data_IF_455692787023
#
_entry.id   IF_455692787023
#
_cell.length_a   1.000
_cell.length_b   1.000
_cell.length_c   1.000
_cell.angle_alpha   90.00
_cell.angle_beta   90.00
_cell.angle_gamma   90.00
#
_symmetry.space_group_name_H-M   'P 1'
#
loop_
_entity.id
_entity.type
_entity.pdbx_description
1 polymer ?
#
# COMPACT_ATOMS: atom_id res chain seq x y z
N UNK A 1 -4.86 -20.81 10.18
CA UNK A 1 -5.49 -22.49 10.13
C UNK A 1 -6.14 -22.03 11.53
N UNK A 2 -5.28 -22.46 12.26
CA UNK A 2 -5.56 -22.74 13.87
C UNK A 2 -6.90 -21.65 14.18
N UNK A 3 -6.62 -20.08 13.89
CA UNK A 3 -7.04 -19.49 14.39
C UNK A 3 -8.99 -19.35 13.27
N UNK A 4 -8.71 -20.47 12.60
CA UNK A 4 -10.68 -20.37 11.62
C UNK A 4 -10.32 -19.15 10.77
N UNK A 5 -8.76 -19.25 9.92
CA UNK A 5 -8.71 -18.35 8.91
C UNK A 5 -8.60 -19.31 7.56
N UNK A 6 -9.79 -18.53 6.84
CA UNK A 6 -9.85 -19.48 5.50
C UNK A 6 -9.38 -18.93 4.27
N UNK A 7 -8.57 -19.47 3.56
CA UNK A 7 -7.90 -19.00 2.20
C UNK A 7 -9.04 -19.29 1.12
N UNK A 8 -8.94 -18.42 0.41
CA UNK A 8 -9.77 -18.95 -0.83
C UNK A 8 -8.98 -19.72 -1.78
N UNK A 9 -9.38 -20.67 -2.82
CA UNK A 9 -8.74 -21.79 -3.20
C UNK A 9 -8.62 -20.43 -4.72
N UNK A 10 -7.30 -21.23 -5.08
CA UNK A 10 -6.86 -20.76 -6.54
C UNK A 10 -7.53 -20.14 -7.46
N UNK A 11 -7.60 -18.86 -7.86
CA UNK A 11 -8.71 -18.59 -9.23
C UNK A 11 -7.60 -18.68 -9.85
N UNK A 12 -8.52 -19.38 -11.39
CA UNK A 12 -8.23 -18.92 -12.95
C UNK A 12 -8.36 -18.11 -14.15
N UNK A 13 -7.52 -18.34 -14.76
CA UNK A 13 -7.73 -16.98 -15.63
C UNK A 13 -6.48 -15.88 -15.36
N UNK A 14 -7.05 -14.64 -16.08
CA UNK A 14 -6.77 -13.13 -16.14
C UNK A 14 -5.62 -12.96 -14.70
N UNK A 15 -6.50 -13.85 -13.32
CA UNK A 15 -6.56 -13.37 -12.11
C UNK A 15 -6.33 -14.39 -11.27
N UNK A 16 -4.98 -15.37 -12.21
CA UNK A 16 -4.21 -16.53 -11.18
C UNK A 16 -2.93 -15.21 -10.18
N UNK A 17 -4.11 -14.83 -9.46
CA UNK A 17 -2.99 -14.39 -7.82
C UNK A 17 -2.61 -15.63 -6.91
N UNK A 18 -2.41 -16.66 -7.48
CA UNK A 18 -2.03 -17.67 -6.47
C UNK A 18 -0.58 -18.00 -6.84
N UNK A 19 -0.04 -17.57 -7.99
CA UNK A 19 1.72 -17.55 -7.72
C UNK A 19 2.21 -16.56 -6.81
N UNK A 20 1.81 -15.77 -6.54
CA UNK A 20 2.45 -14.49 -5.34
C UNK A 20 1.19 -13.94 -3.74
N UNK A 21 -0.03 -14.67 -3.75
CA UNK A 21 -0.73 -14.22 -2.85
C UNK A 21 -1.25 -15.53 -2.60
N UNK A 22 -1.45 -15.60 -1.30
CA UNK A 22 -3.33 -16.41 -0.95
C UNK A 22 -3.76 -14.91 -0.59
N UNK A 23 -4.81 -15.34 -0.69
CA UNK A 23 -6.78 -14.29 -0.65
C UNK A 23 -7.25 -14.89 0.86
N UNK A 24 -7.54 -14.64 2.12
CA UNK A 24 -8.37 -14.70 3.23
C UNK A 24 -10.01 -15.13 2.34
N UNK A 25 -10.91 -15.39 2.47
CA UNK A 25 -11.94 -16.45 1.95
C UNK A 25 -12.55 -14.85 2.71
N UNK A 26 -13.39 -14.23 2.15
CA UNK A 26 -14.49 -13.09 2.74
C UNK A 26 -13.39 -11.93 3.35
N UNK A 27 -12.19 -11.60 2.90
CA UNK A 27 -11.06 -10.43 3.02
C UNK A 27 -10.49 -10.25 4.57
N UNK A 28 -9.83 -8.71 4.16
CA UNK A 28 -9.60 -8.88 5.37
C UNK A 28 -10.52 -8.68 6.55
N UNK A 29 -11.88 -8.49 6.47
CA UNK A 29 -12.95 -8.39 7.40
C UNK A 29 -13.35 -9.81 8.21
N UNK A 30 -13.18 -10.75 7.22
CA UNK A 30 -13.11 -12.19 7.91
C UNK A 30 -11.45 -12.66 8.55
N UNK A 31 -10.85 -12.11 8.11
CA UNK A 31 -9.45 -12.51 8.71
C UNK A 31 -9.63 -11.98 10.15
N UNK A 32 -10.13 -10.48 10.49
CA UNK A 32 -9.83 -10.06 11.59
C UNK A 32 -11.01 -10.41 12.58
N UNK A 33 -12.20 -10.83 11.96
CA UNK A 33 -13.01 -11.80 12.58
C UNK A 33 -12.57 -12.85 13.11
N UNK A 34 -11.84 -13.36 12.73
CA UNK A 34 -11.63 -14.75 13.23
C UNK A 34 -10.27 -14.48 14.02
N UNK A 35 -9.77 -13.79 14.05
CA UNK A 35 -8.62 -13.32 15.22
C UNK A 35 -9.00 -12.80 16.49
N UNK A 36 -10.16 -12.22 16.11
CA UNK A 36 -11.09 -11.66 17.56
C UNK A 36 -11.94 -12.61 18.10
N UNK A 37 -12.22 -13.21 17.50
CA UNK A 37 -13.46 -14.54 18.11
C UNK A 37 -11.71 -15.45 18.58
N UNK A 38 -10.62 -15.72 18.55
CA UNK A 38 -10.04 -16.77 18.98
C UNK A 38 -9.49 -15.82 20.11
N UNK A 39 -9.10 -14.67 19.71
CA UNK A 39 -8.88 -13.66 21.44
C UNK A 39 -9.94 -13.81 22.64
N UNK A 40 -10.87 -13.83 22.15
CA UNK A 40 -12.02 -14.04 22.82
C UNK A 40 -12.22 -15.40 23.96
N UNK A 41 -12.40 -16.56 22.98
CA UNK A 41 -11.78 -17.88 23.23
C UNK A 41 -10.91 -17.86 24.21
N UNK A 42 -9.63 -17.21 23.74
CA UNK A 42 -8.29 -17.61 24.93
C UNK A 42 -8.75 -16.65 25.69
N UNK A 43 -9.54 -15.74 26.11
CA UNK A 43 -9.95 -15.16 27.68
C UNK A 43 -9.09 -13.55 27.59
N UNK A 44 -8.53 -13.09 25.85
CA UNK A 44 -7.69 -12.04 26.12
C UNK A 44 -8.75 -10.78 26.13
N UNK A 45 -7.93 -10.29 27.02
CA UNK A 45 -9.48 -8.36 27.31
C UNK A 45 -9.05 -7.89 26.18
N UNK A 46 -10.18 -7.12 25.19
CA UNK A 46 -10.36 -6.30 24.28
C UNK A 46 -11.00 -4.94 24.44
N UNK A 47 -10.52 -3.82 24.85
CA UNK A 47 -10.25 -2.66 25.13
C UNK A 47 -10.61 -2.32 24.02
N UNK A 48 -11.95 -1.93 23.82
CA UNK A 48 -13.00 -1.23 22.33
C UNK A 48 -12.82 0.16 22.42
N UNK A 49 -13.22 1.28 21.72
CA UNK A 49 -12.74 2.62 21.64
C UNK A 49 -12.00 3.17 22.81
N UNK A 50 -10.77 2.34 22.41
CA UNK A 50 -9.45 3.29 23.27
C UNK A 50 -8.41 3.39 22.66
N UNK A 51 -7.79 4.72 23.61
CA UNK A 51 -6.78 5.01 22.18
C UNK A 51 -5.46 5.12 23.21
N UNK A 52 -4.49 4.94 22.95
CA UNK A 52 -3.05 5.09 23.35
C UNK A 52 -2.58 6.01 23.11
N UNK A 53 -2.19 7.30 24.16
CA UNK A 53 -2.41 8.37 23.92
C UNK A 53 -0.67 8.78 23.83
N UNK A 54 -0.04 7.75 25.21
CA UNK A 54 0.97 8.13 25.85
C UNK A 54 1.75 6.10 26.38
N UNK A 55 3.16 5.99 26.07
CA UNK A 55 3.64 4.94 26.72
C UNK A 55 4.71 5.68 27.61
N UNK A 56 4.41 5.63 28.58
CA UNK A 56 5.74 5.76 29.76
C UNK A 56 7.14 5.42 30.40
N UNK A 57 8.27 5.75 29.24
CA UNK A 57 9.30 5.14 29.27
C UNK A 57 10.13 5.91 30.47
N UNK A 58 11.12 5.14 30.97
CA UNK A 58 12.23 5.47 31.51
C UNK A 58 13.51 4.61 31.56
N UNK A 59 14.62 4.49 30.78
CA UNK A 59 15.90 3.97 30.70
C UNK A 59 15.73 2.83 29.54
N UNK A 60 14.40 3.04 29.08
CA UNK A 60 14.54 1.70 27.99
C UNK A 60 13.50 0.89 28.60
N UNK A 61 12.83 1.26 29.61
CA UNK A 61 11.70 0.47 30.47
C UNK A 61 10.37 1.24 30.54
N UNK A 62 9.36 0.74 29.73
CA UNK A 62 7.94 0.87 29.90
C UNK A 62 6.73 0.67 31.18
N UNK A 63 6.40 1.29 31.71
CA UNK A 63 5.85 0.61 32.85
C UNK A 63 4.02 1.06 32.99
N UNK A 64 4.13 1.99 31.98
CA UNK A 64 2.40 2.22 31.75
C UNK A 64 1.75 2.93 30.60
N UNK A 65 1.09 2.76 30.05
CA UNK A 65 0.34 3.47 29.23
C UNK A 65 -0.73 4.25 29.90
N UNK A 66 -0.76 5.69 29.24
CA UNK A 66 -2.12 6.69 29.27
C UNK A 66 -2.63 6.18 28.16
N UNK A 67 -3.98 5.89 28.44
CA UNK A 67 -4.94 5.60 27.42
C UNK A 67 -6.54 6.42 27.73
N UNK A 68 -6.98 6.98 26.17
CA UNK A 68 -8.21 7.63 26.32
C UNK A 68 -9.04 6.62 26.01
N UNK A 69 -10.30 5.40 27.07
CA UNK A 69 -11.43 4.98 26.61
C UNK A 69 -12.47 5.23 26.68
N UNK A 70 -13.26 5.57 25.81
CA UNK A 70 -14.46 6.23 25.50
C UNK A 70 -14.58 7.88 25.92
N UNK A 71 -13.66 8.88 25.75
CA UNK A 71 -13.27 10.15 26.23
C UNK A 71 -12.31 9.77 27.34
N UNK A 72 -12.51 8.73 28.20
CA UNK A 72 -11.86 9.57 29.90
C UNK A 72 -10.48 8.86 29.57
N UNK A 73 -9.34 9.51 30.45
CA UNK A 73 -8.39 9.24 30.98
C UNK A 73 -8.20 8.38 31.23
N UNK A 74 -7.53 7.14 31.41
CA UNK A 74 -6.95 5.89 32.35
C UNK A 74 -5.50 5.82 32.52
N UNK A 75 -4.87 5.05 33.33
CA UNK A 75 -3.80 4.42 33.05
C UNK A 75 -3.60 2.77 33.38
N UNK A 76 -2.75 2.13 32.29
CA UNK A 76 -2.71 0.72 32.77
C UNK A 76 -1.49 0.80 32.83
N UNK A 77 -0.94 -0.28 33.86
CA UNK A 77 0.21 -0.66 34.18
C UNK A 77 0.46 -2.31 33.79
N UNK A 78 1.83 -3.00 32.88
CA UNK A 78 1.54 -3.76 32.24
C UNK A 78 3.08 -4.42 32.64
N UNK A 79 3.56 -5.40 32.58
CA UNK A 79 4.68 -6.00 32.18
C UNK A 79 6.03 -5.87 31.30
N UNK A 80 5.14 -5.87 29.63
CA UNK A 80 5.53 -5.85 28.80
C UNK A 80 4.24 -5.37 27.73
N UNK A 81 4.80 -4.68 26.76
CA UNK A 81 4.17 -4.19 25.97
C UNK A 81 4.41 -4.71 24.21
N UNK A 82 3.86 -5.10 23.55
CA UNK A 82 3.94 -4.99 21.86
C UNK A 82 2.97 -3.88 21.00
N UNK A 83 4.08 -3.26 20.77
CA UNK A 83 3.67 -1.46 20.00
C UNK A 83 2.95 -2.81 18.46
N UNK A 84 1.38 -2.15 18.12
CA UNK A 84 1.36 -2.96 16.63
C UNK A 84 0.44 -2.09 16.13
N UNK A 85 0.46 -0.24 16.46
CA UNK A 85 -0.77 0.30 16.10
C UNK A 85 -0.57 1.10 14.46
N UNK A 86 0.62 0.37 13.86
CA UNK A 86 0.59 0.70 12.43
C UNK A 86 1.35 1.80 12.22
N UNK A 87 1.54 2.33 11.10
CA UNK A 87 2.32 3.66 10.44
C UNK A 87 1.23 4.64 10.85
N UNK A 88 2.22 6.04 9.74
CA UNK A 88 0.98 7.39 9.96
C UNK A 88 0.73 7.86 8.81
N UNK A 89 -0.16 6.71 7.84
CA UNK A 89 -0.40 7.42 6.48
C UNK A 89 -1.63 8.18 6.74
N UNK A 90 -2.39 7.83 7.36
CA UNK A 90 -3.59 9.16 7.72
C UNK A 90 -3.26 10.36 8.17
N UNK A 91 -2.11 10.98 9.05
CA UNK A 91 -1.39 12.13 9.01
C UNK A 91 -1.03 12.82 8.56
N UNK A 92 -1.74 13.88 7.61
CA UNK A 92 -1.96 14.73 6.71
C UNK A 92 -0.14 15.28 7.38
N UNK A 93 0.04 15.73 8.35
CA UNK A 93 0.76 16.92 8.79
C UNK A 93 2.00 16.02 8.92
N UNK A 94 2.14 15.09 9.57
CA UNK A 94 3.11 14.29 9.20
C UNK A 94 3.91 13.55 7.94
N UNK A 95 2.72 13.67 6.85
CA UNK A 95 2.88 13.33 5.43
C UNK A 95 3.60 14.37 4.75
N UNK A 96 2.83 15.95 5.21
CA UNK A 96 3.40 16.68 4.62
C UNK A 96 4.96 17.54 4.72
N UNK A 97 5.45 16.66 5.67
CA UNK A 97 6.71 16.64 6.60
C UNK A 97 7.99 16.59 5.40
N UNK A 98 7.03 15.13 4.82
CA UNK A 98 7.92 14.79 3.50
C UNK A 98 8.02 15.30 2.26
N UNK A 99 6.79 15.55 2.06
CA UNK A 99 5.75 15.71 0.55
C UNK A 99 5.31 17.12 0.18
N UNK A 100 5.38 18.08 1.42
CA UNK A 100 4.76 19.16 1.03
C UNK A 100 3.32 19.04 0.59
N UNK A 101 2.94 20.27 0.08
CA UNK A 101 1.17 20.54 -0.03
C UNK A 101 0.77 18.89 -1.00
N UNK A 102 1.99 18.12 -1.57
CA UNK A 102 1.18 17.37 -2.50
C UNK A 102 0.70 16.17 -1.79
N UNK A 103 1.18 16.00 -0.24
CA UNK A 103 0.26 15.08 0.71
C UNK A 103 -1.06 15.40 0.51
N UNK A 104 -1.60 16.21 0.41
CA UNK A 104 -3.32 16.69 0.40
C UNK A 104 -3.83 16.16 -0.43
N UNK A 105 -3.54 15.42 -1.84
CA UNK A 105 -3.74 14.78 -2.81
C UNK A 105 -3.67 13.23 -2.71
N UNK A 106 -3.06 13.03 -1.92
CA UNK A 106 -2.94 11.22 -1.16
C UNK A 106 -4.39 10.83 -0.61
N UNK A 107 -4.76 10.26 -1.10
CA UNK A 107 -5.89 8.86 -0.95
C UNK A 107 -5.57 7.85 0.26
N UNK A 108 -5.74 7.75 1.07
CA UNK A 108 -5.62 6.51 2.47
C UNK A 108 -6.51 5.25 1.84
N UNK A 109 -6.29 4.27 1.84
CA UNK A 109 -6.59 2.81 1.37
C UNK A 109 -6.59 2.32 3.14
N UNK A 110 -6.92 2.88 4.07
CA UNK A 110 -7.30 2.06 5.19
C UNK A 110 -8.36 2.94 5.95
N UNK A 111 -7.57 2.95 7.47
CA UNK A 111 -8.39 3.77 8.38
C UNK A 111 -7.97 5.19 8.53
N UNK A 112 -8.93 5.78 8.92
CA UNK A 112 -8.52 7.37 9.51
C UNK A 112 -7.76 7.67 10.97
N UNK A 113 -7.73 6.32 11.60
CA UNK A 113 -6.65 6.25 12.78
C UNK A 113 -5.90 5.77 12.92
N UNK A 114 -4.87 5.33 11.53
CA UNK A 114 -3.55 5.27 11.05
C UNK A 114 -2.70 6.91 11.01
N UNK A 115 -2.66 7.17 11.99
CA UNK A 115 -2.01 8.44 12.79
C UNK A 115 -0.60 8.54 13.44
N UNK A 116 0.02 6.96 13.41
CA UNK A 116 1.40 7.05 13.97
C UNK A 116 1.53 7.78 15.38
N UNK A 117 0.62 7.97 16.68
CA UNK A 117 0.55 8.38 17.68
C UNK A 117 1.66 7.36 18.61
N UNK A 118 1.29 6.00 18.61
CA UNK A 118 2.49 5.58 19.15
C UNK A 118 3.82 5.39 18.89
N UNK A 119 3.96 5.63 17.53
CA UNK A 119 5.11 5.46 16.72
C UNK A 119 5.68 6.68 16.91
N UNK A 120 4.85 7.69 17.01
CA UNK A 120 6.07 9.18 17.57
C UNK A 120 6.03 9.45 19.10
N UNK A 121 5.34 8.84 19.70
CA UNK A 121 5.68 9.05 21.03
C UNK A 121 6.80 7.99 21.45
N UNK A 122 7.06 6.69 20.59
CA UNK A 122 8.32 6.56 21.26
C UNK A 122 9.62 6.53 20.49
N UNK A 123 9.36 7.23 19.27
CA UNK A 123 10.33 8.03 18.84
C UNK A 123 10.91 9.09 19.42
N UNK A 124 9.49 10.04 20.51
CA UNK A 124 9.96 11.37 20.74
C UNK A 124 10.63 10.64 22.39
N UNK A 125 10.53 9.55 22.54
CA UNK A 125 11.86 9.25 23.80
C UNK A 125 12.79 8.58 23.56
N UNK A 126 13.29 8.28 22.28
CA UNK A 126 14.59 7.88 22.33
C UNK A 126 14.61 6.26 21.32
N UNK A 127 13.22 6.01 21.40
CA UNK A 127 13.14 4.89 20.17
C UNK A 127 13.85 4.53 18.80
N UNK A 128 14.50 3.98 18.47
CA UNK A 128 15.70 4.25 17.14
C UNK A 128 14.71 4.07 16.30
N UNK A 129 14.79 5.32 14.98
CA UNK A 129 13.84 5.22 14.00
C UNK A 129 14.67 4.05 13.07
N UNK A 130 13.72 3.80 11.65
CA UNK A 130 14.42 3.03 10.77
C UNK A 130 13.10 2.95 9.72
N UNK A 131 13.86 3.21 8.38
CA UNK A 131 12.95 3.29 7.29
C UNK A 131 13.21 4.76 6.66
N UNK A 132 12.60 4.79 5.28
CA UNK A 132 12.72 5.97 4.44
C UNK A 132 11.21 6.57 4.49
N UNK A 133 11.09 7.98 5.47
CA UNK A 133 9.57 8.46 5.42
C UNK A 133 9.35 8.91 4.14
N UNK A 134 9.80 8.91 2.98
CA UNK A 134 9.39 9.13 1.76
C UNK A 134 8.80 7.91 1.07
N UNK A 135 9.16 7.15 1.56
CA UNK A 135 8.95 5.22 1.15
C UNK A 135 7.63 5.08 1.68
N UNK A 136 6.54 4.15 0.52
CA UNK A 136 5.53 3.45 1.62
C UNK A 136 4.87 2.39 0.26
N UNK A 137 4.17 1.76 0.93
CA UNK A 137 3.19 1.16 -0.06
C UNK A 137 2.25 2.02 -0.86
N UNK A 138 2.03 2.18 -1.73
CA UNK A 138 0.96 2.86 -2.54
C UNK A 138 0.95 2.69 -3.68
N UNK A 139 -0.30 2.35 -4.14
CA UNK A 139 -0.86 2.20 -5.24
C UNK A 139 -1.34 3.44 -6.46
N UNK A 140 -1.77 2.71 -7.43
CA UNK A 140 -2.53 3.53 -8.30
C UNK A 140 -3.93 3.32 -8.40
N UNK A 141 -4.53 4.32 -7.63
CA UNK A 141 -5.91 3.97 -7.26
C UNK A 141 -6.96 5.14 -8.22
N UNK A 142 -7.93 5.01 -8.09
CA UNK A 142 -8.79 5.62 -9.06
C UNK A 142 -9.05 6.74 -8.46
N UNK A 143 -8.71 7.85 -9.13
CA UNK A 143 -8.62 9.39 -8.61
C UNK A 143 -9.80 10.28 -8.02
N UNK A 144 -11.35 9.44 -8.91
CA UNK A 144 -12.58 9.64 -8.13
C UNK A 144 -13.28 8.79 -6.40
N UNK A 145 -12.11 8.10 -6.36
CA UNK A 145 -12.42 7.44 -5.02
C UNK A 145 -12.46 8.19 -3.67
N UNK A 146 -13.07 7.91 -2.62
CA UNK A 146 -12.90 8.96 -1.15
C UNK A 146 -11.64 9.21 -1.18
N UNK A 147 -11.05 10.14 -0.16
CA UNK A 147 -10.02 10.58 0.19
C UNK A 147 -9.78 9.41 1.38
N UNK A 148 -10.37 9.01 2.40
CA UNK A 148 -10.62 7.83 2.72
C UNK A 148 -10.78 6.51 2.25
N UNK A 149 -10.37 5.34 2.17
CA UNK A 149 -10.89 4.20 1.05
C UNK A 149 -10.34 3.16 2.08
N UNK A 150 -10.99 1.96 2.51
CA UNK A 150 -11.04 0.86 2.99
C UNK A 150 -10.68 -0.42 2.23
N UNK A 151 -10.73 0.08 0.35
CA UNK A 151 -11.26 -1.20 0.04
C UNK A 151 -9.62 -1.57 -1.08
N UNK A 152 -10.19 -3.08 -1.28
CA UNK A 152 -9.31 -3.39 -2.82
C UNK A 152 -9.36 -2.73 -3.84
N UNK A 153 -10.87 -2.88 -4.14
CA UNK A 153 -11.47 -2.42 -5.31
C UNK A 153 -11.43 -0.86 -6.02
N UNK A 154 -10.83 -0.37 -4.84
CA UNK A 154 -10.38 1.38 -5.71
C UNK A 154 -8.50 1.26 -6.50
N UNK A 155 -8.02 0.40 -6.14
CA UNK A 155 -7.07 -0.39 -6.85
C UNK A 155 -7.33 -0.37 -8.25
N UNK A 156 -6.66 0.50 -9.49
CA UNK A 156 -6.36 0.42 -10.92
C UNK A 156 -5.26 -0.64 -10.96
N UNK A 157 -5.61 -2.15 -11.73
CA UNK A 157 -4.46 -3.27 -12.53
C UNK A 157 -4.44 -3.28 -13.51
N UNK A 158 -5.07 -2.01 -14.18
CA UNK A 158 -4.97 -1.58 -15.41
C UNK A 158 -3.77 -1.38 -16.21
N UNK A 159 -2.71 -0.62 -15.56
CA UNK A 159 -1.64 0.13 -15.74
C UNK A 159 -0.72 -1.17 -16.51
N UNK A 160 -0.19 -2.29 -16.38
CA UNK A 160 -0.01 -2.80 -17.07
C UNK A 160 -0.04 -3.28 -18.76
N UNK A 161 -1.36 -3.34 -18.94
CA UNK A 161 -2.06 -3.09 -19.96
C UNK A 161 -2.26 -1.96 -21.20
N UNK A 162 -1.95 -0.53 -20.70
CA UNK A 162 -2.35 0.78 -20.61
C UNK A 162 -0.69 1.64 -20.90
N UNK A 163 -1.24 2.62 -21.38
CA UNK A 163 0.06 3.60 -21.33
C UNK A 163 -0.44 4.89 -20.13
N UNK A 164 0.86 5.59 -19.71
CA UNK A 164 0.07 6.34 -18.48
C UNK A 164 0.71 7.91 -18.62
N UNK A 165 -0.14 8.45 -18.91
CA UNK A 165 0.28 9.70 -18.69
C UNK A 165 -0.08 10.68 -17.57
N UNK A 166 0.82 11.56 -17.41
CA UNK A 166 0.71 12.76 -16.61
C UNK A 166 -0.31 13.50 -17.25
N UNK A 167 -0.73 14.49 -16.42
CA UNK A 167 -1.49 15.97 -16.38
C UNK A 167 -0.78 16.59 -17.79
N UNK A 168 0.28 16.70 -17.96
CA UNK A 168 0.94 17.46 -19.02
C UNK A 168 0.59 16.53 -20.52
N UNK A 169 0.33 15.38 -20.42
CA UNK A 169 0.07 14.41 -21.13
C UNK A 169 1.44 13.50 -21.72
N UNK A 170 2.71 13.39 -20.88
CA UNK A 170 3.48 12.86 -21.15
C UNK A 170 3.43 11.52 -19.96
N UNK A 171 4.33 10.62 -21.01
CA UNK A 171 4.63 9.15 -19.79
C UNK A 171 5.74 9.38 -19.39
N UNK A 172 5.93 8.94 -18.02
CA UNK A 172 7.01 9.30 -16.83
C UNK A 172 7.58 7.83 -16.79
N UNK A 173 7.11 6.69 -16.65
CA UNK A 173 7.62 5.06 -16.25
C UNK A 173 7.09 4.18 -16.96
N UNK A 174 7.96 2.85 -17.06
CA UNK A 174 7.93 1.79 -18.27
C UNK A 174 6.73 0.78 -17.43
N UNK A 175 5.84 0.84 -17.73
CA UNK A 175 4.38 0.25 -17.30
C UNK A 175 4.30 -0.85 -17.62
N UNK A 176 5.24 -1.51 -18.26
CA UNK A 176 5.65 -2.80 -18.70
C UNK A 176 6.74 -3.60 -17.93
N UNK A 177 7.37 -2.75 -17.06
CA UNK A 177 8.90 -2.81 -16.63
C UNK A 177 9.04 -4.32 -15.99
N UNK A 178 8.39 -5.20 -15.11
CA UNK A 178 7.67 -6.59 -14.59
C UNK A 178 6.47 -7.06 -13.70
N UNK A 179 6.35 -8.18 -13.53
CA UNK A 179 5.17 -8.34 -13.32
C UNK A 179 4.76 -7.75 -11.87
N UNK A 180 3.05 -7.72 -12.26
CA UNK A 180 2.28 -6.61 -11.76
C UNK A 180 2.82 -6.90 -9.73
N UNK A 181 2.48 -7.70 -9.44
CA UNK A 181 2.74 -7.93 -8.05
C UNK A 181 3.91 -7.67 -7.41
N UNK A 182 5.06 -6.98 -8.23
CA UNK A 182 6.10 -6.57 -7.60
C UNK A 182 6.39 -4.65 -7.98
N UNK A 183 5.15 -4.58 -8.65
CA UNK A 183 5.08 -3.23 -9.33
C UNK A 183 4.25 -2.31 -8.89
N UNK A 184 3.28 -3.04 -8.24
CA UNK A 184 2.42 -2.14 -8.37
C UNK A 184 1.97 -1.62 -7.07
N UNK A 185 2.31 -1.72 -6.17
CA UNK A 185 2.78 -0.64 -5.51
C UNK A 185 4.08 0.35 -5.20
N UNK A 186 4.45 0.34 -6.11
CA UNK A 186 5.41 1.96 -6.74
C UNK A 186 5.10 2.44 -7.48
N UNK A 187 3.47 2.36 -8.13
CA UNK A 187 2.76 3.82 -8.81
C UNK A 187 1.88 4.72 -8.20
N UNK A 188 1.85 4.29 -6.90
CA UNK A 188 1.30 5.21 -6.22
C UNK A 188 2.43 6.39 -6.08
N UNK A 189 3.71 5.97 -5.80
CA UNK A 189 4.69 6.82 -5.34
C UNK A 189 4.99 7.62 -6.69
N UNK A 190 5.44 6.90 -8.18
CA UNK A 190 5.13 7.68 -9.46
C UNK A 190 4.23 8.75 -9.64
N UNK A 191 2.99 8.45 -9.20
CA UNK A 191 2.16 9.04 -9.39
C UNK A 191 2.02 10.71 -8.61
N UNK A 192 2.42 10.16 -6.94
CA UNK A 192 2.79 11.48 -6.21
C UNK A 192 3.82 12.40 -6.76
N UNK A 193 4.69 12.23 -7.69
CA UNK A 193 5.71 12.83 -8.11
C UNK A 193 5.03 13.51 -9.48
N UNK A 194 4.39 13.17 -9.86
CA UNK A 194 4.02 13.83 -10.91
C UNK A 194 2.87 15.73 -10.93
N UNK A 195 2.79 16.37 -11.72
CA UNK A 195 2.13 17.36 -12.06
C UNK A 195 0.64 17.03 -11.32
N UNK A 196 -0.11 17.97 -9.82
CA UNK A 196 -1.37 17.58 -9.30
C UNK A 196 -1.54 16.01 -8.93
N UNK A 197 -0.89 15.76 -8.78
CA UNK A 197 -0.21 13.79 -8.10
C UNK A 197 -1.38 13.20 -8.81
N UNK A 198 -1.86 13.45 -10.35
CA UNK A 198 -2.68 12.64 -10.67
C UNK A 198 -2.06 11.43 -12.44
N UNK A 199 -2.23 11.18 -12.55
CA UNK A 199 -1.99 10.70 -14.17
C UNK A 199 -3.04 9.45 -14.82
N UNK A 200 -3.40 9.06 -15.39
CA UNK A 200 -4.06 8.68 -16.94
C UNK A 200 -3.47 7.49 -16.89
N UNK A 201 -4.19 6.36 -16.94
CA UNK A 201 -4.60 5.08 -17.60
C UNK A 201 -4.84 4.96 -18.89
N UNK A 202 -4.28 5.04 -20.03
CA UNK A 202 -4.84 5.06 -21.66
C UNK A 202 -4.94 3.74 -22.20
N UNK A 203 -5.80 3.11 -22.45
CA UNK A 203 -6.23 1.99 -23.08
C UNK A 203 -7.27 1.53 -24.17
N UNK A 204 -7.53 0.67 -24.76
CA UNK A 204 -8.65 0.03 -25.59
C UNK A 204 -9.01 -1.11 -25.18
N UNK A 205 -10.54 -1.53 -26.18
CA UNK A 205 -11.43 -2.67 -25.66
C UNK A 205 -10.29 -4.29 -25.64
N UNK A 206 -9.47 -3.94 -26.17
CA UNK A 206 -8.57 -5.33 -26.20
C UNK A 206 -7.85 -5.34 -24.84
N UNK A 207 -7.57 -4.26 -24.01
CA UNK A 207 -7.62 -4.67 -22.86
C UNK A 207 -8.10 -4.75 -21.28
N UNK A 208 -9.23 -4.40 -21.37
CA UNK A 208 -10.77 -4.78 -20.61
C UNK A 208 -10.33 -6.14 -20.21
N UNK A 209 -10.11 -7.76 -20.77
CA UNK A 209 -10.80 -8.77 -19.74
C UNK A 209 -9.15 -9.11 -19.54
N UNK A 210 -8.37 -7.98 -19.20
CA UNK A 210 -6.97 -8.39 -18.73
C UNK A 210 -6.89 -8.16 -17.12
N UNK A 211 -7.43 -7.22 -16.65
CA UNK A 211 -7.68 -6.69 -15.50
C UNK A 211 -9.05 -6.45 -14.54
N UNK A 212 -8.89 -6.25 -13.30
CA UNK A 212 -9.97 -6.23 -12.49
C UNK A 212 -11.01 -4.85 -13.01
N UNK A 213 -11.73 -5.21 -12.93
CA UNK A 213 -12.46 -3.75 -13.16
C UNK A 213 -12.54 -3.20 -12.04
N UNK A 214 -12.51 -1.68 -12.41
CA UNK A 214 -12.85 -0.72 -11.02
C UNK A 214 -14.39 -0.42 -11.09
N UNK A 215 -14.62 -0.22 -9.74
CA UNK A 215 -15.38 0.44 -8.93
C UNK A 215 -16.43 1.54 -9.71
N UNK A 216 -15.42 2.28 -10.23
CA UNK A 216 -15.59 3.69 -10.93
C UNK A 216 -15.25 2.84 -12.33
N UNK A 217 -16.84 3.19 -13.58
CA UNK A 217 -16.55 3.03 -14.85
C UNK A 217 -15.64 3.80 -15.37
N UNK A 218 -14.72 2.93 -16.25
CA UNK A 218 -13.69 4.23 -16.94
C UNK A 218 -14.31 5.26 -17.96
N UNK A 219 -13.69 6.09 -18.38
CA UNK A 219 -13.94 6.73 -19.44
C UNK A 219 -13.78 6.15 -21.10
N UNK A 220 -14.80 6.05 -21.77
CA UNK A 220 -15.13 6.04 -22.80
C UNK A 220 -15.42 6.19 -23.86
N UNK A 221 -14.72 6.26 -24.93
CA UNK A 221 -14.61 7.67 -25.96
C UNK A 221 -15.08 6.77 -27.41
N UNK A 222 -15.25 6.92 -28.64
CA UNK A 222 -14.47 6.66 -29.74
C UNK A 222 -13.82 6.62 -30.64
N UNK A 223 -12.83 8.28 -30.22
CA UNK A 223 -12.04 8.52 -30.31
C UNK A 223 -11.04 8.93 -28.78
N UNK A 224 -9.46 8.64 -29.34
CA UNK A 224 -8.74 9.65 -28.50
C UNK A 224 -9.05 11.01 -28.20
N UNK A 225 -9.43 11.65 -29.22
CA UNK A 225 -9.44 13.38 -28.98
C UNK A 225 -10.96 13.48 -27.79
N UNK A 226 -11.77 12.32 -28.18
CA UNK A 226 -13.15 12.64 -27.10
C UNK A 226 -13.06 12.16 -25.81
N UNK A 227 -12.09 11.15 -25.57
CA UNK A 227 -11.32 10.53 -24.13
C UNK A 227 -10.66 11.26 -23.58
N UNK A 228 -9.72 12.50 -24.49
CA UNK A 228 -9.13 13.46 -23.46
C UNK A 228 -9.77 14.31 -23.31
N UNK A 229 -10.68 15.22 -23.41
CA UNK A 229 -11.64 16.12 -23.58
C UNK A 229 -12.77 15.50 -22.40
N UNK A 230 -12.83 14.37 -22.21
CA UNK A 230 -13.73 13.73 -21.00
C UNK A 230 -12.99 14.30 -19.58
N UNK A 231 -11.50 13.88 -20.22
CA UNK A 231 -10.54 13.86 -18.73
C UNK A 231 -9.80 15.29 -18.70
N UNK A 232 -10.72 16.12 -18.79
CA UNK A 232 -9.64 17.11 -19.10
C UNK A 232 -8.24 17.48 -19.27
N UNK A 233 -8.04 16.68 -20.53
CA UNK A 233 -6.40 16.58 -21.14
C UNK A 233 -6.67 17.55 -22.88
N UNK A 234 -5.46 18.05 -22.84
CA UNK A 234 -5.44 18.57 -24.21
C UNK A 234 -5.62 17.34 -25.52
N UNK A 235 -6.11 17.52 -26.35
CA UNK A 235 -6.55 16.35 -27.50
C UNK A 235 -5.40 15.78 -28.17
N UNK A 236 -4.51 16.91 -29.10
CA UNK A 236 -3.81 16.87 -29.55
C UNK A 236 -2.51 16.24 -29.28
N UNK A 237 -2.63 16.33 -27.74
CA UNK A 237 -1.39 16.19 -27.07
C UNK A 237 -1.53 14.33 -26.99
N UNK A 238 -2.36 14.12 -26.63
CA UNK A 238 -2.69 12.72 -26.60
C UNK A 238 -2.92 11.96 -27.30
N UNK A 239 -3.29 12.51 -28.57
CA UNK A 239 -3.51 11.51 -29.65
C UNK A 239 -1.93 11.63 -30.56
N UNK A 240 -1.04 12.29 -30.02
CA UNK A 240 0.52 12.39 -30.78
C UNK A 240 0.95 10.85 -29.95
N UNK A 241 0.83 11.39 -28.69
CA UNK A 241 1.33 10.61 -27.60
C UNK A 241 0.91 8.84 -27.62
N UNK A 242 -0.48 8.88 -27.63
CA UNK A 242 -0.78 7.53 -28.47
C UNK A 242 -0.01 6.71 -30.27
N UNK A 243 -0.28 8.01 -30.65
CA UNK A 243 0.28 7.91 -32.15
C UNK A 243 2.01 7.34 -32.16
N UNK A 244 2.91 7.88 -31.63
CA UNK A 244 4.28 7.38 -31.33
C UNK A 244 4.10 6.51 -30.50
N UNK A 245 3.48 5.71 -29.09
CA UNK A 245 3.49 4.74 -28.70
C UNK A 245 2.97 3.61 -29.77
N UNK A 246 2.16 4.00 -30.72
CA UNK A 246 1.92 3.03 -31.43
C UNK A 246 2.77 2.59 -32.28
N UNK A 247 3.52 3.42 -33.20
CA UNK A 247 4.57 3.22 -33.89
C UNK A 247 5.97 2.19 -33.47
N UNK A 248 5.83 2.73 -32.17
CA UNK A 248 7.00 2.56 -31.57
C UNK A 248 6.80 1.01 -31.52
N UNK A 249 5.44 0.31 -31.15
CA UNK A 249 5.01 -1.09 -30.85
C UNK A 249 5.96 -2.31 -31.94
N UNK A 250 6.77 -3.36 -31.02
CA UNK A 250 6.90 -3.98 -31.60
C UNK A 250 6.06 -5.38 -31.49
N UNK A 251 5.12 -5.84 -32.07
CA UNK A 251 4.62 -7.24 -31.92
C UNK A 251 5.28 -8.19 -31.09
N UNK A 252 4.34 -8.84 -30.49
CA UNK A 252 5.09 -10.38 -29.92
C UNK A 252 3.58 -11.18 -28.95
N UNK A 253 3.98 -12.00 -29.16
CA UNK A 253 3.28 -13.35 -28.49
C UNK A 253 2.46 -12.48 -27.18
N UNK A 254 1.82 -11.75 -27.13
CA UNK A 254 1.15 -11.53 -25.54
C UNK A 254 0.40 -12.50 -24.38
N UNK A 255 1.24 -12.37 -23.82
CA UNK A 255 1.33 -13.30 -22.30
C UNK A 255 0.65 -12.72 -20.99
N UNK A 256 -0.49 -12.15 -20.63
CA UNK A 256 -1.15 -11.36 -19.25
C UNK A 256 -0.30 -11.77 -18.08
N UNK A 257 -0.35 -12.88 -17.96
CA UNK A 257 0.34 -13.61 -16.70
C UNK A 257 1.96 -13.69 -16.33
N UNK A 258 2.59 -13.35 -17.35
CA UNK A 258 4.10 -13.18 -17.30
C UNK A 258 4.68 -12.24 -18.27
N UNK A 259 5.99 -12.06 -18.17
CA UNK A 259 6.67 -11.02 -18.69
C UNK A 259 6.79 -11.62 -20.30
N UNK A 260 6.03 -11.21 -21.58
CA UNK A 260 6.15 -11.39 -22.59
C UNK A 260 7.04 -10.79 -23.84
N UNK A 261 6.99 -10.27 -24.85
CA UNK A 261 7.92 -10.03 -25.87
C UNK A 261 7.41 -9.38 -26.35
N UNK A 262 6.36 -8.45 -26.67
CA UNK A 262 5.42 -7.28 -26.78
C UNK A 262 5.82 -6.13 -26.26
N UNK A 263 6.92 -5.19 -27.07
CA UNK A 263 7.47 -3.70 -26.15
C UNK A 263 7.37 -3.39 -27.41
N UNK A 264 8.16 -2.03 -26.86
CA UNK A 264 8.44 -1.07 -27.76
C UNK A 264 9.89 -0.79 -27.97
N UNK A 265 10.31 -0.12 -29.15
CA UNK A 265 11.73 0.00 -29.44
C UNK A 265 11.41 1.50 -29.87
N UNK A 266 12.91 2.53 -29.79
CA UNK A 266 12.84 3.91 -29.62
C UNK A 266 11.92 4.69 -28.71
N UNK A 267 11.43 4.50 -27.85
CA UNK A 267 10.30 5.32 -27.36
C UNK A 267 11.35 5.06 -25.58
N UNK A 268 10.84 6.74 -25.43
CA UNK A 268 11.44 6.94 -23.77
C UNK A 268 10.03 7.63 -22.57
N UNK A 269 9.98 7.10 -21.65
CA UNK A 269 9.78 5.48 -21.46
C UNK A 269 9.79 4.49 -22.20
N UNK A 270 10.49 3.65 -22.32
CA UNK A 270 10.14 2.27 -22.94
C UNK A 270 8.81 1.82 -22.28
N UNK A 271 8.45 1.25 -23.01
CA UNK A 271 7.40 0.00 -22.21
C UNK A 271 7.87 -1.88 -22.90
N UNK A 272 8.28 -2.30 -21.54
CA UNK A 272 9.30 -3.88 -22.09
C UNK A 272 8.50 -4.34 -22.17
N UNK A 273 7.06 -4.93 -21.76
CA UNK A 273 6.45 -5.97 -21.85
C UNK A 273 5.10 -5.62 -21.90
N UNK A 274 3.90 -6.17 -22.74
CA UNK A 274 2.44 -6.20 -22.51
C UNK A 274 2.36 -4.68 -23.49
N UNK A 275 3.25 -4.72 -24.21
CA UNK A 275 2.94 -3.78 -25.45
C UNK A 275 2.14 -3.92 -26.48
N UNK A 276 0.70 -3.33 -26.83
CA UNK A 276 -0.35 -3.75 -27.69
C UNK A 276 -0.59 -2.64 -28.14
N UNK A 277 -0.66 -2.34 -29.35
CA UNK A 277 -0.98 -0.91 -30.02
C UNK A 277 -2.84 -0.82 -29.37
N UNK A 278 -2.43 0.69 -29.30
CA UNK A 278 -4.22 1.59 -28.90
C UNK A 278 -4.39 1.91 -30.09
N UNK A 279 -5.49 1.02 -30.62
CA UNK A 279 -6.41 1.38 -32.00
C UNK A 279 -8.10 1.22 -32.10
N UNK A 280 -8.46 0.21 -30.90
CA UNK A 280 -9.54 -0.65 -31.09
C UNK A 280 -10.59 -0.19 -30.05
N UNK A 281 -11.42 1.04 -30.45
CA UNK A 281 -12.54 1.69 -30.05
C UNK A 281 -13.55 0.10 -29.21
N UNK A 282 -14.12 0.68 -28.20
CA UNK A 282 -14.12 1.99 -27.11
C UNK A 282 -12.96 2.02 -26.66
N UNK A 283 -12.03 3.32 -27.10
CA UNK A 283 -11.02 3.90 -25.95
C UNK A 283 -11.34 4.24 -24.94
N UNK A 284 -10.27 3.68 -23.84
CA UNK A 284 -10.67 3.56 -22.22
C UNK A 284 -9.67 4.37 -21.19
N UNK A 285 -9.95 5.18 -20.61
CA UNK A 285 -9.31 5.80 -19.80
C UNK A 285 -9.45 5.92 -18.46
N UNK A 286 -9.05 5.56 -17.22
CA UNK A 286 -9.02 5.78 -16.35
C UNK A 286 -8.20 6.66 -15.36
N UNK A 287 -8.64 7.44 -14.87
CA UNK A 287 -7.91 8.72 -13.73
C UNK A 287 -7.38 8.00 -12.42
N UNK A 288 -5.67 8.45 -12.81
CA UNK A 288 -5.16 7.68 -11.52
C UNK A 288 -4.96 8.58 -10.59
N UNK A 289 -4.37 8.32 -9.04
CA UNK A 289 -4.07 9.45 -8.03
C UNK A 289 -3.42 8.50 -7.02
N UNK A 290 -2.52 8.67 -5.75
CA UNK A 290 -1.77 8.03 -5.37
C UNK A 290 -2.56 7.54 -4.34
N UNK A 291 -2.69 6.47 -3.62
CA UNK A 291 -3.69 5.62 -2.68
C UNK A 291 -2.63 4.99 -1.99
N UNK A 292 -2.08 5.65 -0.57
CA UNK A 292 -1.36 5.19 0.14
C UNK A 292 -2.20 3.90 1.55
N UNK A 293 -1.44 2.47 1.06
CA UNK A 293 -1.82 1.86 1.60
C UNK A 293 -1.24 1.73 3.64
N UNK A 294 0.02 1.91 3.56
CA UNK A 294 1.21 1.59 4.40
C UNK A 294 2.38 2.63 4.61
N UNK A 295 3.14 3.32 5.55
CA UNK A 295 4.59 4.04 5.16
C UNK A 295 5.72 2.77 5.91
N UNK A 296 6.46 3.11 5.55
CA UNK A 296 7.54 2.16 6.04
C UNK A 296 8.62 2.36 7.17
N UNK A 297 8.52 3.76 7.32
CA UNK A 297 8.84 4.76 8.46
C UNK A 297 8.64 4.21 9.77
N UNK A 298 9.30 3.67 10.80
CA UNK A 298 8.85 2.90 11.93
C UNK A 298 9.92 2.45 12.86
N UNK A 299 9.74 1.63 14.07
CA UNK A 299 10.59 1.49 14.97
C UNK A 299 11.52 0.39 14.33
N UNK A 300 13.22 0.58 14.87
CA UNK A 300 14.10 -0.15 14.98
C UNK A 300 13.76 -1.36 15.48
N UNK A 301 13.84 -2.76 15.19
CA UNK A 301 13.70 -3.98 16.21
C UNK A 301 14.37 -5.11 15.78
N UNK A 302 15.39 -5.78 16.35
CA UNK A 302 16.10 -6.80 16.78
C UNK A 302 15.44 -8.16 16.08
N UNK A 303 16.09 -9.52 16.16
CA UNK A 303 15.42 -10.27 15.62
C UNK A 303 14.50 -11.09 16.60
N UNK A 304 14.45 -10.50 17.95
CA UNK A 304 12.80 -11.02 18.99
C UNK A 304 12.67 -10.04 18.83
N UNK A 305 12.07 -9.23 17.58
CA UNK A 305 11.28 -8.44 17.63
C UNK A 305 11.07 -6.85 18.69
N UNK A 306 12.35 -7.33 20.08
CA UNK A 306 12.17 -6.16 20.49
C UNK A 306 12.84 -4.58 20.50
N UNK A 307 12.29 -3.51 20.53
CA UNK A 307 12.37 -2.45 20.10
C UNK A 307 13.78 -2.23 20.55
N UNK A 308 15.04 -1.13 19.76
CA UNK A 308 16.18 -0.96 20.25
C UNK A 308 15.89 0.70 20.29
N UNK A 309 16.73 1.31 21.02
CA UNK A 309 16.69 2.34 21.79
C UNK A 309 17.99 3.12 20.89
N UNK A 310 17.76 4.62 20.85
CA UNK A 310 19.08 5.53 20.33
C UNK A 310 20.59 4.84 20.26
N UNK A 311 20.54 4.83 21.72
CA UNK A 311 22.04 4.14 21.69
C UNK A 311 22.65 2.46 21.16
N UNK A 312 21.76 2.13 20.13
CA UNK A 312 21.00 0.65 20.21
C UNK A 312 20.86 -0.43 20.84
N UNK A 313 20.78 -0.04 22.21
CA UNK A 313 20.57 -1.16 23.34
C UNK A 313 18.78 -1.64 22.90
N UNK A 314 18.80 -2.68 23.27
CA UNK A 314 17.49 -3.29 23.15
C UNK A 314 16.76 -2.83 24.37
N UNK A 315 15.38 -2.01 24.29
CA UNK A 315 14.08 -1.89 25.15
C UNK A 315 14.29 -3.23 26.00
N UNK A 316 13.64 -2.53 27.56
CA UNK A 316 13.99 -3.98 28.37
C UNK A 316 12.47 -4.82 28.16
N UNK A 317 11.76 -4.29 27.67
CA UNK A 317 10.12 -4.54 28.03
C UNK A 317 9.35 -4.78 26.64
N UNK A 318 9.68 -3.48 25.54
CA UNK A 318 9.05 -3.41 24.28
C UNK A 318 9.41 -3.87 23.31
N UNK A 319 8.16 -4.29 22.33
CA UNK A 319 8.47 -5.36 21.58
C UNK A 319 7.13 -4.79 20.28
N UNK A 320 7.71 -4.80 19.01
CA UNK A 320 6.62 -4.08 18.04
C UNK A 320 6.45 -5.06 16.80
N UNK A 321 5.48 -5.00 16.09
CA UNK A 321 5.27 -5.79 15.31
C UNK A 321 4.21 -5.26 13.79
N UNK A 322 4.09 -5.78 12.83
CA UNK A 322 3.71 -5.33 11.81
C UNK A 322 4.04 -4.05 10.73
N UNK A 323 3.57 -3.10 10.48
CA UNK A 323 3.22 -1.84 9.83
C UNK A 323 4.68 -0.62 10.52
N UNK A 324 4.02 -0.95 12.47
CA UNK A 324 4.76 0.07 12.67
C UNK A 324 6.52 -0.30 13.02
N UNK A 325 7.00 -1.77 12.36
CA UNK A 325 8.48 -1.93 12.46
C UNK A 325 8.43 -2.00 10.94
N UNK A 326 7.72 -2.30 10.21
CA UNK A 326 8.14 -2.66 8.44
C UNK A 326 9.46 -1.71 7.73
N UNK A 327 10.07 -0.61 8.05
CA UNK A 327 10.99 0.05 7.56
C UNK A 327 12.64 -0.97 7.96
N UNK A 328 12.50 -1.88 9.31
CA UNK A 328 13.49 -3.21 8.98
C UNK A 328 13.75 -4.09 8.03
N UNK A 329 12.62 -4.08 7.38
CA UNK A 329 12.42 -4.88 5.73
C UNK A 329 11.84 -4.36 4.76
N UNK A 330 11.51 -3.00 4.39
CA UNK A 330 10.95 -2.77 3.37
C UNK A 330 11.97 -1.33 3.48
N UNK A 331 12.31 -1.28 2.14
CA UNK A 331 12.96 -0.29 1.88
C UNK A 331 12.83 0.94 0.32
N UNK A 332 12.73 0.25 -0.06
CA UNK A 332 12.51 1.32 -1.92
C UNK A 332 10.96 -0.35 -2.43
N UNK A 333 9.90 -0.01 -2.95
CA UNK A 333 9.35 -0.58 -3.50
C UNK A 333 8.45 -1.78 -2.50
N UNK A 334 7.79 -2.82 -3.19
CA UNK A 334 6.84 -3.57 -2.36
C UNK A 334 6.59 -5.36 -3.08
N UNK A 335 7.08 -6.33 -2.43
CA UNK A 335 6.03 -7.34 -3.17
C UNK A 335 4.95 -7.74 -2.32
N UNK A 336 4.29 -7.92 -3.44
CA UNK A 336 2.41 -8.39 -2.85
C UNK A 336 2.10 -9.50 -1.66
N UNK A 337 1.82 -9.18 -0.76
CA UNK A 337 1.67 -9.90 0.66
C UNK A 337 2.96 -9.81 1.60
N UNK A 338 3.68 -9.23 1.40
CA UNK A 338 5.06 -8.31 2.55
C UNK A 338 4.42 -8.00 3.52
N UNK A 339 3.62 -7.16 3.75
CA UNK A 339 2.82 -6.92 4.42
C UNK A 339 2.31 -7.88 5.52
N UNK A 340 1.57 -9.01 5.58
CA UNK A 340 0.93 -9.47 5.61
C UNK A 340 2.01 -10.68 6.47
N UNK A 341 3.18 -10.60 5.81
CA UNK A 341 3.75 -11.96 6.59
C UNK A 341 4.61 -11.40 7.36
N UNK A 342 5.46 -9.71 7.21
CA UNK A 342 5.90 -9.11 8.30
C UNK A 342 4.86 -8.92 9.76
N UNK A 343 3.40 -8.47 9.79
CA UNK A 343 2.93 -8.87 10.70
C UNK A 343 2.71 -9.74 11.27
N UNK A 344 2.62 -11.03 10.62
CA UNK A 344 2.22 -12.70 11.04
C UNK A 344 3.80 -12.84 11.75
N UNK A 345 4.70 -13.14 10.96
CA UNK A 345 5.84 -13.48 11.78
C UNK A 345 6.41 -12.77 12.77
N UNK A 346 6.53 -11.66 12.76
CA UNK A 346 6.97 -10.65 14.01
C UNK A 346 5.95 -10.14 15.38
N UNK A 347 4.28 -10.39 14.62
CA UNK A 347 3.86 -10.47 15.63
C UNK A 347 3.78 -12.38 16.55
N UNK A 348 4.17 -13.11 15.41
CA UNK A 348 4.37 -14.29 16.42
C UNK A 348 5.22 -13.81 17.57
N UNK A 349 6.88 -13.44 16.88
CA UNK A 349 7.93 -13.10 17.77
C UNK A 349 7.81 -12.57 19.04
N UNK A 350 7.16 -11.43 18.70
CA UNK A 350 6.92 -10.46 19.66
C UNK A 350 5.48 -11.15 20.91
N UNK A 351 4.89 -11.74 20.46
CA UNK A 351 4.12 -12.26 21.94
C UNK A 351 4.85 -13.37 22.16
N UNK A 352 5.71 -14.01 21.64
CA UNK A 352 6.33 -15.36 22.51
C UNK A 352 7.12 -14.04 23.19
N UNK A 353 8.14 -13.79 22.76
CA UNK A 353 8.97 -12.93 23.72
C UNK A 353 8.91 -12.11 24.72
N UNK A 354 7.40 -11.60 24.67
CA UNK A 354 6.80 -10.55 26.02
C UNK A 354 6.29 -11.86 26.61
N UNK A 355 5.77 -12.87 26.21
CA UNK A 355 5.00 -14.00 27.30
C UNK A 355 6.47 -14.43 27.97
N UNK A 356 8.12 -14.62 27.60
CA UNK A 356 8.76 -15.14 28.10
C UNK A 356 8.98 -14.04 29.07
N UNK A 357 9.45 -13.21 28.87
CA UNK A 357 9.54 -11.72 29.41
C UNK A 357 8.59 -11.65 31.01
N UNK A 358 7.28 -11.84 30.40
CA UNK A 358 6.47 -11.66 31.65
C UNK A 358 6.45 -12.98 32.93
N UNK A 359 7.49 -14.19 32.32
CA UNK A 359 7.21 -15.34 33.31
C UNK A 359 8.38 -14.95 33.82
N UNK A 360 9.53 -14.73 33.60
CA UNK A 360 10.81 -14.13 34.36
C UNK A 360 10.58 -13.39 35.20
#
# INVERSE_FOLDING_TARGET
KECGVVFQPSLSGTLSLSRTNAFFLGGGKALVNALYRTAEQLGIAILYDTEVQHIALEDGFAKEAIISWRGFPQRIRFKAVVASSGGFQANRDWLRRYWGDAADNFQIRGTPYAQGRVLRDLLDQGAHEVGDPTQFHAVANDARAPMEDGGLAMRLDCVPFAIVVNRDVERFYDEGEDVWPKRYAIWGRLIAQQPGQCAFAVTDSQAEMNYLPSVFPPYRAGSIAELAAMAGLDPGKLERVVAEYNASVVPGTFKPMVPDDCRTEGLTPPKSHWARRIEKPPFILHPLRTGITFTFLGLKVNERARVLMADGKPSANIFASGEIMSGNILGQGYLAGFGMAIGTVFGRIAGEEAARHVRN
#
